data_IF_055517743934
#
_entry.id   IF_055517743934
#
_cell.length_a   1.000
_cell.length_b   1.000
_cell.length_c   1.000
_cell.angle_alpha   90.00
_cell.angle_beta   90.00
_cell.angle_gamma   90.00
#
_symmetry.space_group_name_H-M   'P 1'
#
loop_
_entity.id
_entity.type
_entity.pdbx_description
1 polymer ?
#
# COMPACT_ATOMS: atom_id res chain seq x y z
N UNK A 1 13.90 -73.09 -101.11
CA UNK A 1 15.03 -72.74 -101.21
C UNK A 1 15.23 -71.35 -101.24
N UNK A 2 14.60 -70.72 -102.51
CA UNK A 2 14.63 -69.06 -102.37
C UNK A 2 13.85 -67.96 -101.13
N UNK A 3 12.77 -68.71 -100.54
CA UNK A 3 11.90 -68.05 -99.87
C UNK A 3 12.42 -68.06 -98.04
N UNK A 4 13.60 -68.73 -98.27
CA UNK A 4 14.13 -68.31 -96.81
C UNK A 4 15.37 -67.78 -97.22
N UNK A 5 16.13 -67.56 -97.55
CA UNK A 5 16.92 -66.72 -98.17
C UNK A 5 16.34 -65.35 -98.53
N UNK A 6 15.60 -65.10 -98.68
CA UNK A 6 14.89 -63.83 -98.77
C UNK A 6 14.32 -63.18 -97.68
N UNK A 7 13.93 -64.24 -96.54
CA UNK A 7 13.69 -63.57 -95.72
C UNK A 7 14.68 -63.47 -94.59
N UNK A 8 15.90 -63.89 -94.45
CA UNK A 8 16.78 -63.92 -93.75
C UNK A 8 17.39 -62.55 -93.78
N UNK A 9 17.63 -62.02 -95.80
CA UNK A 9 18.40 -60.94 -95.83
C UNK A 9 17.06 -59.74 -95.19
N UNK A 10 15.89 -59.98 -94.82
CA UNK A 10 15.20 -58.40 -94.59
C UNK A 10 15.56 -58.74 -93.28
N UNK A 11 15.16 -59.83 -92.59
CA UNK A 11 15.95 -59.70 -91.02
C UNK A 11 16.78 -59.13 -90.50
N UNK A 12 18.34 -59.32 -91.72
CA UNK A 12 19.26 -58.95 -91.10
C UNK A 12 19.60 -57.02 -91.96
N UNK A 13 18.62 -57.03 -92.84
CA UNK A 13 18.82 -55.64 -93.33
C UNK A 13 17.83 -54.81 -92.22
N UNK A 14 16.90 -55.08 -91.54
CA UNK A 14 16.06 -54.87 -90.77
C UNK A 14 16.54 -54.80 -88.90
N UNK A 15 17.24 -55.38 -89.08
CA UNK A 15 18.13 -55.61 -87.96
C UNK A 15 19.50 -54.60 -88.33
N UNK A 16 20.25 -54.38 -89.33
CA UNK A 16 21.08 -53.25 -89.49
C UNK A 16 20.45 -51.78 -88.79
N UNK A 17 19.41 -51.20 -89.67
CA UNK A 17 17.94 -50.21 -89.76
C UNK A 17 17.81 -49.90 -87.95
N UNK A 18 17.61 -50.70 -87.64
CA UNK A 18 17.25 -51.14 -85.77
C UNK A 18 18.63 -50.56 -85.39
N UNK A 19 20.13 -50.49 -85.74
CA UNK A 19 20.87 -50.63 -84.69
C UNK A 19 22.05 -49.18 -85.13
N UNK A 20 21.30 -48.68 -86.55
CA UNK A 20 21.45 -47.44 -86.99
C UNK A 20 20.93 -46.28 -86.42
N UNK A 21 19.96 -46.38 -85.91
CA UNK A 21 19.10 -45.02 -84.99
C UNK A 21 19.75 -44.91 -83.42
N UNK A 22 20.41 -46.12 -82.91
CA UNK A 22 20.38 -45.99 -81.68
C UNK A 22 22.08 -45.67 -81.80
N UNK A 23 22.99 -45.27 -82.49
CA UNK A 23 24.10 -44.49 -82.59
C UNK A 23 24.32 -43.07 -82.64
N UNK A 24 22.94 -42.44 -83.48
CA UNK A 24 22.82 -41.27 -83.85
C UNK A 24 22.12 -40.18 -82.93
N UNK A 25 21.80 -41.51 -81.66
CA UNK A 25 21.08 -40.04 -80.19
C UNK A 25 21.92 -39.94 -79.49
N UNK A 26 23.29 -39.89 -79.54
CA UNK A 26 24.20 -39.23 -78.95
C UNK A 26 24.19 -37.77 -79.42
N UNK A 27 23.42 -36.74 -78.42
CA UNK A 27 23.45 -35.68 -78.32
C UNK A 27 24.62 -35.08 -77.60
N UNK A 28 25.44 -34.62 -78.22
CA UNK A 28 26.84 -33.51 -77.54
C UNK A 28 26.68 -33.29 -77.02
N UNK A 29 26.87 -32.84 -75.04
CA UNK A 29 26.45 -31.41 -74.64
C UNK A 29 26.97 -30.69 -75.02
N UNK A 30 26.43 -29.18 -75.58
CA UNK A 30 26.88 -27.91 -75.39
C UNK A 30 28.39 -27.51 -75.05
N UNK A 31 29.56 -27.79 -75.86
CA UNK A 31 30.59 -27.50 -75.02
C UNK A 31 31.01 -25.85 -75.02
N UNK A 32 30.57 -25.69 -73.36
CA UNK A 32 30.86 -24.45 -72.99
C UNK A 32 32.58 -23.56 -73.47
N UNK A 33 32.36 -23.08 -73.58
CA UNK A 33 33.97 -22.48 -73.91
C UNK A 33 34.22 -21.63 -72.92
N UNK A 34 36.15 -22.26 -72.49
CA UNK A 34 36.67 -21.09 -71.22
C UNK A 34 36.58 -19.53 -71.09
N UNK A 35 36.35 -18.90 -72.58
CA UNK A 35 35.78 -17.69 -72.10
C UNK A 35 34.68 -17.43 -71.78
N UNK A 36 33.60 -18.40 -72.08
CA UNK A 36 32.05 -18.05 -71.23
C UNK A 36 32.31 -18.62 -69.95
N UNK A 37 32.89 -19.18 -69.59
CA UNK A 37 33.40 -19.54 -67.81
C UNK A 37 34.01 -18.61 -67.90
N UNK A 38 34.97 -18.18 -67.57
CA UNK A 38 35.75 -16.69 -67.60
C UNK A 38 34.66 -15.64 -67.28
N UNK A 39 33.96 -15.08 -68.22
CA UNK A 39 33.07 -14.12 -68.23
C UNK A 39 32.30 -14.56 -66.66
N UNK A 40 31.29 -15.33 -66.64
CA UNK A 40 30.61 -15.97 -65.70
C UNK A 40 31.34 -15.92 -64.60
N UNK A 41 32.54 -16.14 -64.24
CA UNK A 41 32.92 -16.24 -62.88
C UNK A 41 33.73 -14.82 -62.73
N UNK A 42 34.25 -13.90 -63.45
CA UNK A 42 34.24 -12.36 -63.19
C UNK A 42 33.05 -11.52 -63.24
N UNK A 43 32.18 -12.26 -63.81
CA UNK A 43 30.54 -11.41 -62.97
C UNK A 43 30.09 -12.32 -61.93
N UNK A 44 30.52 -13.19 -61.39
CA UNK A 44 30.21 -13.84 -60.00
C UNK A 44 31.12 -13.44 -59.00
N UNK A 45 32.47 -12.87 -59.17
CA UNK A 45 33.67 -12.28 -58.38
C UNK A 45 32.94 -10.66 -57.98
N UNK A 46 32.26 -10.55 -59.23
CA UNK A 46 31.81 -8.78 -59.30
C UNK A 46 30.59 -9.02 -58.34
N UNK A 47 29.61 -9.62 -58.28
CA UNK A 47 28.70 -10.12 -57.48
C UNK A 47 29.01 -10.37 -56.14
N UNK A 48 29.52 -11.28 -55.82
CA UNK A 48 30.26 -11.33 -54.56
C UNK A 48 31.15 -9.88 -53.71
N UNK A 49 31.71 -9.16 -54.59
CA UNK A 49 32.33 -8.53 -53.89
C UNK A 49 31.13 -7.02 -53.87
N UNK A 50 30.26 -7.04 -54.51
CA UNK A 50 29.07 -5.84 -54.62
C UNK A 50 28.70 -7.05 -53.20
N UNK A 51 27.97 -7.88 -53.29
CA UNK A 51 27.17 -8.69 -51.85
C UNK A 51 28.06 -7.84 -50.51
N UNK A 52 29.75 -8.44 -50.27
CA UNK A 52 30.35 -7.80 -49.45
C UNK A 52 30.56 -6.46 -48.52
N UNK A 53 30.41 -5.30 -49.70
CA UNK A 53 30.69 -4.16 -49.48
C UNK A 53 29.03 -4.06 -49.18
N UNK A 54 27.73 -4.50 -49.78
CA UNK A 54 26.58 -4.15 -49.01
C UNK A 54 26.11 -4.84 -47.45
N UNK A 55 26.80 -6.22 -47.42
CA UNK A 55 27.01 -6.93 -46.32
C UNK A 55 27.45 -5.41 -44.92
N UNK A 56 28.95 -5.49 -45.72
CA UNK A 56 29.38 -4.15 -44.65
C UNK A 56 29.11 -2.95 -44.38
N UNK A 57 28.29 -2.23 -45.25
CA UNK A 57 27.56 -1.49 -45.00
C UNK A 57 26.52 -1.62 -43.89
N UNK A 58 25.53 -2.48 -43.91
CA UNK A 58 24.49 -2.88 -43.13
C UNK A 58 24.74 -3.06 -41.79
N UNK A 59 25.94 -4.06 -41.70
CA UNK A 59 26.16 -4.04 -40.37
C UNK A 59 27.40 -2.66 -39.82
N UNK A 60 28.02 -1.51 -40.52
CA UNK A 60 28.61 -0.68 -39.84
C UNK A 60 26.98 -0.03 -39.55
N UNK A 61 25.67 0.30 -40.16
CA UNK A 61 24.85 1.03 -40.01
C UNK A 61 24.02 -0.06 -38.37
N UNK A 62 24.14 -1.31 -38.52
CA UNK A 62 23.84 -1.77 -37.68
C UNK A 62 24.50 -1.63 -36.23
N UNK A 63 25.91 -1.22 -36.39
CA UNK A 63 26.63 -1.10 -35.25
C UNK A 63 26.31 0.63 -34.61
N UNK A 64 26.53 1.39 -35.88
CA UNK A 64 25.99 2.51 -34.78
C UNK A 64 24.68 2.68 -34.06
N UNK A 65 23.17 1.63 -34.99
CA UNK A 65 22.18 2.04 -34.27
C UNK A 65 22.32 1.20 -32.80
N UNK A 66 23.05 0.14 -33.06
CA UNK A 66 23.01 -0.64 -31.18
C UNK A 66 23.85 0.79 -30.79
N UNK A 67 24.93 0.91 -31.14
CA UNK A 67 25.75 2.19 -30.04
C UNK A 67 24.79 3.30 -29.72
N UNK A 68 24.40 3.85 -30.63
CA UNK A 68 23.00 4.72 -30.27
C UNK A 68 22.48 4.54 -28.96
N UNK A 69 21.32 2.75 -29.63
CA UNK A 69 20.70 2.53 -28.53
C UNK A 69 21.02 2.09 -27.11
N UNK A 70 22.67 1.86 -27.45
CA UNK A 70 22.83 1.83 -25.86
C UNK A 70 23.36 3.05 -24.54
N UNK A 71 23.86 4.04 -25.95
CA UNK A 71 23.91 5.08 -25.12
C UNK A 71 22.97 6.07 -24.80
N UNK A 72 21.73 5.65 -25.12
CA UNK A 72 20.25 6.63 -24.49
C UNK A 72 19.87 5.25 -23.53
N UNK A 73 20.37 3.77 -23.51
CA UNK A 73 19.62 3.12 -22.65
C UNK A 73 20.43 3.80 -21.28
N UNK A 74 22.07 3.79 -21.71
CA UNK A 74 23.07 3.81 -20.30
C UNK A 74 22.26 5.35 -19.85
N UNK A 75 21.27 6.66 -20.61
CA UNK A 75 21.61 7.98 -20.21
C UNK A 75 19.68 7.92 -19.79
N UNK A 76 19.12 6.91 -20.05
CA UNK A 76 17.66 6.75 -19.06
C UNK A 76 18.07 5.92 -17.98
N UNK A 77 18.73 4.92 -17.97
CA UNK A 77 20.19 4.68 -16.77
C UNK A 77 19.90 5.33 -15.49
N UNK A 78 21.15 6.17 -16.13
CA UNK A 78 21.51 6.92 -15.05
C UNK A 78 20.60 8.52 -14.44
N UNK A 79 19.57 8.87 -15.46
CA UNK A 79 18.12 9.47 -15.24
C UNK A 79 17.58 9.01 -13.68
N UNK A 80 17.23 7.22 -14.37
CA UNK A 80 16.57 6.71 -13.03
C UNK A 80 17.40 6.64 -11.79
N UNK A 81 18.18 6.31 -11.77
CA UNK A 81 19.38 6.35 -10.69
C UNK A 81 19.88 7.58 -10.03
N UNK A 82 19.53 8.61 -10.73
CA UNK A 82 19.36 10.16 -10.17
C UNK A 82 18.45 10.14 -9.46
N UNK A 83 17.29 9.97 -10.12
CA UNK A 83 16.10 10.07 -9.28
C UNK A 83 15.71 9.14 -8.03
N UNK A 84 15.82 7.69 -8.10
CA UNK A 84 15.74 7.05 -6.97
C UNK A 84 16.82 7.60 -6.22
N UNK A 85 17.67 7.91 -5.87
CA UNK A 85 18.66 8.50 -5.06
C UNK A 85 18.08 9.80 -4.23
N UNK A 86 17.38 10.70 -5.12
CA UNK A 86 16.88 11.80 -4.81
C UNK A 86 15.70 11.59 -3.92
N UNK A 87 14.69 10.49 -4.34
CA UNK A 87 13.73 9.75 -3.25
C UNK A 87 14.35 9.08 -2.51
N UNK A 88 15.04 8.61 -2.32
CA UNK A 88 15.67 7.79 -1.18
C UNK A 88 16.07 9.17 0.19
N UNK A 89 17.10 10.29 -0.26
CA UNK A 89 16.95 11.47 0.52
C UNK A 89 15.64 11.68 1.14
N UNK A 90 14.61 12.07 0.08
CA UNK A 90 13.64 12.34 1.03
C UNK A 90 12.61 11.90 1.55
N UNK A 91 12.83 10.65 1.34
CA UNK A 91 12.35 9.08 2.69
C UNK A 91 13.11 9.31 3.81
N UNK A 92 14.50 9.29 3.61
CA UNK A 92 15.17 9.86 4.82
C UNK A 92 15.01 10.98 5.67
N UNK A 93 14.57 12.27 4.93
CA UNK A 93 14.33 13.13 5.50
C UNK A 93 13.36 13.26 6.23
N UNK A 94 11.65 12.47 5.50
CA UNK A 94 10.61 12.13 6.01
C UNK A 94 10.74 11.50 7.27
N UNK A 95 11.53 10.60 7.38
CA UNK A 95 11.82 8.96 8.50
C UNK A 95 12.26 9.80 9.64
N UNK A 96 13.33 11.08 9.52
CA UNK A 96 13.81 11.82 10.70
C UNK A 96 12.86 12.29 10.96
N UNK A 97 11.68 12.97 10.50
CA UNK A 97 10.61 13.87 11.01
C UNK A 97 9.78 12.97 11.87
N UNK A 98 9.22 12.42 11.23
CA UNK A 98 8.50 10.76 11.90
C UNK A 98 9.21 10.48 12.94
N UNK A 99 10.13 10.65 13.11
CA UNK A 99 11.32 9.65 14.07
C UNK A 99 10.81 10.36 15.82
N UNK A 100 11.37 11.88 14.72
CA UNK A 100 11.39 13.01 15.79
C UNK A 100 9.86 13.42 16.52
N UNK A 101 9.08 13.41 15.96
CA UNK A 101 7.41 13.48 16.10
C UNK A 101 7.08 12.18 16.82
N UNK A 102 7.10 11.00 16.47
CA UNK A 102 6.72 9.93 17.20
C UNK A 102 7.34 9.47 18.92
N UNK A 103 8.78 10.27 18.68
CA UNK A 103 9.20 10.44 20.08
C UNK A 103 8.62 11.50 21.00
N UNK A 104 8.41 12.72 20.40
CA UNK A 104 7.80 13.26 21.51
C UNK A 104 6.28 12.97 21.89
N UNK A 105 5.75 12.38 21.11
CA UNK A 105 4.60 11.65 21.50
C UNK A 105 4.49 10.69 22.29
N UNK A 106 5.38 9.81 21.98
CA UNK A 106 5.69 8.61 23.46
C UNK A 106 6.14 9.93 24.41
N UNK A 107 6.84 10.80 24.69
CA UNK A 107 7.32 11.29 25.92
C UNK A 107 6.29 11.87 26.26
N UNK A 108 5.04 12.40 25.67
CA UNK A 108 3.92 13.24 25.93
C UNK A 108 3.16 12.30 26.64
N UNK A 109 3.28 10.94 26.09
CA UNK A 109 2.36 10.00 26.79
C UNK A 109 2.68 9.49 27.91
N UNK A 110 4.19 9.18 28.20
CA UNK A 110 4.43 8.91 29.00
C UNK A 110 4.34 9.96 30.32
N UNK A 111 4.55 11.14 29.74
CA UNK A 111 4.04 12.33 31.04
C UNK A 111 2.84 12.52 31.57
N UNK A 112 1.60 12.32 30.28
CA UNK A 112 0.40 12.28 31.09
C UNK A 112 0.11 11.04 31.68
N UNK A 113 0.28 9.36 31.35
CA UNK A 113 0.43 8.93 32.05
C UNK A 113 0.87 8.50 34.09
N UNK A 114 2.29 9.61 33.95
CA UNK A 114 2.83 9.68 35.11
C UNK A 114 2.16 10.59 36.04
N UNK A 115 1.36 11.56 35.42
CA UNK A 115 0.64 12.50 35.89
C UNK A 115 -0.61 12.35 36.48
N UNK A 116 -1.38 11.49 35.31
CA UNK A 116 -2.95 10.55 35.81
C UNK A 116 -2.33 9.78 37.30
N UNK A 117 -0.99 8.84 36.91
CA UNK A 117 -1.10 8.08 38.30
C UNK A 117 -0.42 8.88 39.87
N UNK A 118 0.19 10.09 39.43
CA UNK A 118 0.58 11.23 40.38
C UNK A 118 -0.76 11.83 41.43
N UNK A 119 -1.36 12.29 40.22
CA UNK A 119 -3.20 12.47 40.95
C UNK A 119 -3.60 11.57 41.69
N UNK A 120 -3.63 10.15 40.96
CA UNK A 120 -4.65 9.75 41.34
C UNK A 120 -4.04 8.72 43.02
N UNK A 121 -2.66 8.70 43.04
CA UNK A 121 -1.37 9.15 44.28
C UNK A 121 -2.13 9.41 45.28
N UNK A 122 -2.01 10.93 44.90
CA UNK A 122 -2.17 12.21 45.51
C UNK A 122 -3.11 12.36 46.24
N UNK A 123 -4.91 12.18 45.68
CA UNK A 123 -5.79 12.03 45.95
C UNK A 123 -6.00 10.91 47.26
N UNK A 124 -5.46 9.61 46.99
CA UNK A 124 -5.59 8.37 47.72
C UNK A 124 -4.50 8.91 49.43
N UNK A 125 -3.48 9.68 49.25
CA UNK A 125 -2.58 10.14 49.88
C UNK A 125 -3.41 11.56 50.82
N UNK A 126 -3.93 12.65 50.08
CA UNK A 126 -4.98 13.29 50.59
C UNK A 126 -5.82 13.34 51.47
N UNK A 127 -6.66 11.81 50.88
CA UNK A 127 -7.75 11.80 52.00
C UNK A 127 -7.72 11.51 53.12
N UNK A 128 -6.43 10.62 53.63
CA UNK A 128 -6.38 9.91 54.96
C UNK A 128 -6.38 10.85 56.17
N UNK A 129 -5.75 12.18 55.89
CA UNK A 129 -6.24 12.78 57.07
C UNK A 129 -7.54 13.33 57.40
N UNK A 130 -8.68 13.52 56.12
CA UNK A 130 -10.00 14.39 55.81
C UNK A 130 -10.80 12.95 56.28
N UNK A 131 -10.57 11.64 56.21
CA UNK A 131 -11.22 10.73 56.81
C UNK A 131 -11.08 10.81 58.09
N UNK A 132 -10.91 10.60 58.79
CA UNK A 132 -10.18 11.48 60.55
C UNK A 132 -11.06 12.47 61.02
N UNK A 133 -11.36 13.35 60.22
CA UNK A 133 -11.94 14.51 60.21
C UNK A 133 -13.48 13.88 60.62
N UNK A 134 -13.68 13.54 59.41
CA UNK A 134 -15.30 13.43 59.12
C UNK A 134 -15.58 12.12 60.28
N UNK A 135 -14.86 11.44 60.37
CA UNK A 135 -14.87 10.16 61.59
C UNK A 135 -15.77 10.77 62.89
N UNK A 136 -14.70 12.22 63.76
CA UNK A 136 -14.84 12.67 64.62
C UNK A 136 -16.24 13.12 64.16
N UNK A 137 -16.65 14.50 63.55
CA UNK A 137 -18.04 14.86 63.11
C UNK A 137 -18.66 14.18 63.02
N UNK A 138 -19.01 13.20 62.62
CA UNK A 138 -19.99 12.46 62.32
C UNK A 138 -20.14 11.28 63.65
N UNK A 139 -19.07 10.85 64.10
CA UNK A 139 -19.71 10.31 66.14
C UNK A 139 -20.24 11.64 66.44
N UNK A 140 -19.78 12.81 66.84
CA UNK A 140 -20.15 13.56 67.10
C UNK A 140 -21.52 13.94 67.05
N UNK A 141 -21.88 14.04 65.99
CA UNK A 141 -23.38 14.31 64.93
C UNK A 141 -23.98 13.08 65.71
N UNK A 142 -23.57 12.07 65.12
CA UNK A 142 -24.37 10.85 65.91
C UNK A 142 -24.83 10.62 67.33
N UNK A 143 -23.97 11.33 68.67
CA UNK A 143 -23.85 11.63 69.88
C UNK A 143 -24.87 12.69 70.07
N UNK A 144 -25.28 13.81 69.33
CA UNK A 144 -25.60 15.19 69.73
C UNK A 144 -27.41 14.51 69.39
N UNK A 145 -27.39 14.19 67.93
CA UNK A 145 -28.50 13.61 67.19
C UNK A 145 -29.12 12.59 68.24
N UNK A 146 -28.41 11.84 69.29
CA UNK A 146 -29.06 10.72 69.81
C UNK A 146 -29.86 9.80 69.66
N UNK A 147 -28.97 9.11 68.38
CA UNK A 147 -29.18 7.80 67.26
C UNK A 147 -29.52 6.75 67.85
N UNK A 148 -28.94 6.19 68.87
CA UNK A 148 -28.93 5.00 69.62
C UNK A 148 -30.32 5.15 71.08
N UNK A 149 -31.15 6.03 70.65
CA UNK A 149 -32.47 5.67 71.28
C UNK A 149 -33.70 5.07 70.40
N UNK A 150 -34.12 4.22 71.85
CA UNK A 150 -35.69 2.99 71.06
C UNK A 150 -36.74 3.91 69.88
N UNK A 151 -36.31 5.46 70.49
CA UNK A 151 -37.57 6.10 69.59
C UNK A 151 -37.08 6.73 68.42
N UNK A 152 -36.37 7.00 68.26
CA UNK A 152 -35.02 7.93 67.20
C UNK A 152 -34.32 9.30 67.38
N UNK A 153 -33.83 9.71 66.55
CA UNK A 153 -33.40 10.92 66.53
C UNK A 153 -34.08 11.90 67.25
N UNK A 154 -32.81 12.82 67.98
CA UNK A 154 -33.33 14.21 68.50
C UNK A 154 -34.69 14.89 67.70
N UNK A 155 -33.60 15.39 65.89
CA UNK A 155 -34.00 15.80 65.05
C UNK A 155 -35.39 15.10 64.56
N UNK A 156 -35.78 13.84 64.31
CA UNK A 156 -37.21 13.26 64.50
C UNK A 156 -38.42 13.87 65.33
N UNK A 157 -37.78 13.23 66.93
CA UNK A 157 -38.79 14.48 67.52
C UNK A 157 -38.74 16.11 67.78
N UNK A 158 -37.79 16.76 67.00
CA UNK A 158 -37.91 17.97 67.21
C UNK A 158 -39.04 18.03 66.06
N UNK A 159 -38.87 18.00 64.93
CA UNK A 159 -39.55 17.40 63.38
C UNK A 159 -41.08 17.29 63.98
N UNK A 160 -41.18 15.51 65.17
CA UNK A 160 -42.74 15.25 64.84
C UNK A 160 -42.86 16.56 66.15
N UNK A 161 -42.94 16.95 67.26
CA UNK A 161 -43.20 18.22 68.38
C UNK A 161 -43.59 19.35 67.01
N UNK A 162 -42.95 20.25 66.06
CA UNK A 162 -42.88 20.64 65.53
C UNK A 162 -44.11 20.69 64.85
N UNK A 163 -44.51 19.26 64.15
CA UNK A 163 -45.40 19.07 63.40
C UNK A 163 -47.35 19.17 64.05
N UNK A 164 -46.72 18.62 65.39
CA UNK A 164 -47.69 18.36 65.95
C UNK A 164 -48.29 20.22 66.64
N UNK A 165 -47.43 21.36 66.86
CA UNK A 165 -48.21 22.39 67.09
C UNK A 165 -48.35 22.97 65.43
N UNK A 166 -47.61 22.38 64.91
CA UNK A 166 -48.00 23.51 63.10
C UNK A 166 -49.68 23.72 63.11
N UNK A 167 -50.16 22.57 63.36
CA UNK A 167 -52.02 22.87 62.53
C UNK A 167 -52.91 23.60 63.56
N UNK A 168 -52.03 24.47 64.84
CA UNK A 168 -53.40 25.10 65.60
C UNK A 168 -52.74 26.44 65.78
N UNK A 169 -51.46 27.24 64.90
CA UNK A 169 -51.15 27.94 64.86
C UNK A 169 -51.38 29.11 63.77
N UNK A 170 -51.78 29.65 62.99
CA UNK A 170 -51.97 30.38 61.51
C UNK A 170 -50.67 31.05 61.22
N UNK A 171 -49.80 31.84 62.48
CA UNK A 171 -49.23 32.99 62.49
C UNK A 171 -47.80 32.27 62.40
N UNK A 172 -47.52 30.88 63.07
CA UNK A 172 -46.60 29.98 63.10
C UNK A 172 -46.03 29.56 61.60
N UNK A 173 -46.88 29.05 60.65
CA UNK A 173 -47.05 28.94 59.39
C UNK A 173 -46.38 29.89 58.56
N UNK A 174 -46.78 31.18 58.74
CA UNK A 174 -46.51 32.64 57.92
C UNK A 174 -44.61 32.20 58.33
N UNK A 175 -44.72 32.66 59.78
CA UNK A 175 -43.32 32.69 59.87
C UNK A 175 -42.37 31.94 59.70
N UNK A 176 -42.94 30.65 59.79
CA UNK A 176 -42.09 29.51 59.15
C UNK A 176 -41.88 29.71 57.87
N UNK A 177 -42.96 30.22 57.30
CA UNK A 177 -42.39 29.98 55.55
C UNK A 177 -41.95 31.41 55.24
N UNK A 178 -41.52 32.33 55.61
CA UNK A 178 -40.99 33.87 55.81
C UNK A 178 -39.47 33.40 56.58
N UNK A 179 -39.24 32.13 57.34
CA UNK A 179 -38.35 32.11 57.70
C UNK A 179 -37.54 31.04 56.69
N UNK A 180 -38.18 30.05 56.24
CA UNK A 180 -37.96 29.35 55.68
C UNK A 180 -37.30 30.22 53.90
N UNK A 181 -38.09 30.87 53.36
CA UNK A 181 -37.88 31.80 52.74
C UNK A 181 -36.66 32.51 52.62
N UNK A 182 -36.64 33.13 54.02
CA UNK A 182 -35.03 34.11 54.32
C UNK A 182 -34.34 33.06 54.28
N UNK A 183 -34.10 31.57 54.91
CA UNK A 183 -33.05 30.40 54.57
C UNK A 183 -32.96 29.72 53.41
N UNK A 184 -33.47 30.60 52.17
CA UNK A 184 -33.52 30.04 50.81
C UNK A 184 -33.25 28.06 51.17
N UNK A 185 -34.67 27.73 51.40
CA UNK A 185 -34.63 25.98 50.77
C UNK A 185 -35.35 25.61 49.87
N UNK A 186 -36.06 26.79 49.44
CA UNK A 186 -37.95 26.45 48.73
C UNK A 186 -37.20 27.82 47.47
N UNK A 187 -36.15 28.16 47.01
CA UNK A 187 -36.19 29.30 45.63
C UNK A 187 -35.43 28.30 44.51
N UNK A 188 -35.17 27.50 43.98
CA UNK A 188 -34.58 27.23 42.87
C UNK A 188 -35.51 27.08 42.37
N UNK A 189 -36.65 27.37 41.10
CA UNK A 189 -37.51 27.21 39.98
C UNK A 189 -37.69 28.01 39.48
N UNK A 190 -36.37 28.55 38.28
CA UNK A 190 -36.72 29.37 37.07
C UNK A 190 -37.72 30.56 36.65
N UNK A 191 -36.90 30.80 35.55
CA UNK A 191 -37.69 31.10 34.58
C UNK A 191 -37.40 30.96 33.13
N UNK A 192 -37.48 29.69 32.26
CA UNK A 192 -37.34 29.76 31.30
C UNK A 192 -38.00 31.22 30.63
N UNK A 193 -37.41 31.93 29.96
CA UNK A 193 -37.83 32.38 28.43
C UNK A 193 -36.51 32.51 27.89
N UNK A 194 -36.38 31.86 26.19
CA UNK A 194 -36.80 32.30 24.86
C UNK A 194 -35.43 32.38 24.38
#
# INVERSE_FOLDING_TARGET
MKKHLFRLFFTALFSVLIHADVALAVEVAPRISDREIIERLTRLEEGQQSMGRQIEQRFQAMEQRMEAMHKQTEQRFQAMEQRFQAMEQRFLSVEKRMDAQWNLTLVLIMAIIGLVGFVVWDRKTALKPLERRFGRIAHELERDLGVPSPEGSRLTRLIAALREIAPDDPKLSERMGETLRRHSLLEEEAPRRA
#
